data_IF_806321511702
#
_entry.id   IF_806321511702
#
_cell.length_a   1.000
_cell.length_b   1.000
_cell.length_c   1.000
_cell.angle_alpha   90.00
_cell.angle_beta   90.00
_cell.angle_gamma   90.00
#
_symmetry.space_group_name_H-M   'P 1'
#
loop_
_entity.id
_entity.type
_entity.pdbx_description
1 polymer ?
#
# COMPACT_ATOMS: atom_id res chain seq x y z
N UNK A 1 11.04 -19.46 -15.08
CA UNK A 1 10.20 -18.19 -14.41
C UNK A 1 11.81 -17.42 -13.91
N UNK A 2 11.49 -16.31 -14.08
CA UNK A 2 12.55 -15.24 -13.30
C UNK A 2 11.76 -14.95 -11.87
N UNK A 3 11.70 -15.84 -11.18
CA UNK A 3 11.55 -15.55 -9.79
C UNK A 3 11.59 -16.67 -8.88
N UNK A 4 11.91 -16.96 -7.63
CA UNK A 4 12.26 -18.31 -6.38
C UNK A 4 10.65 -18.02 -5.89
N UNK A 5 10.31 -19.27 -5.13
CA UNK A 5 9.51 -19.12 -4.09
C UNK A 5 9.81 -19.96 -2.60
N UNK A 6 9.52 -19.64 -1.98
CA UNK A 6 9.72 -20.23 -0.59
C UNK A 6 8.79 -20.61 0.73
N UNK A 7 8.70 -21.01 1.44
CA UNK A 7 8.19 -21.06 2.63
C UNK A 7 8.44 -19.73 3.19
N UNK A 8 6.81 -19.39 3.64
CA UNK A 8 7.39 -18.05 4.48
C UNK A 8 5.73 -18.38 5.68
N UNK A 9 5.50 -17.22 6.26
CA UNK A 9 4.35 -17.44 7.96
C UNK A 9 2.68 -17.40 6.99
N UNK A 10 2.77 -18.09 5.59
CA UNK A 10 1.08 -18.36 5.15
C UNK A 10 1.30 -19.40 4.35
N UNK A 11 2.90 -20.36 4.31
CA UNK A 11 2.78 -21.72 3.67
C UNK A 11 1.65 -22.83 4.24
N UNK A 12 1.22 -22.12 5.51
CA UNK A 12 0.30 -23.68 6.22
C UNK A 12 -1.25 -23.24 5.62
N UNK A 13 -1.19 -21.63 4.78
CA UNK A 13 -3.09 -22.08 4.30
C UNK A 13 -2.93 -22.16 2.84
N UNK A 14 -4.67 -22.86 2.76
CA UNK A 14 -5.11 -22.84 1.61
C UNK A 14 -4.97 -21.73 0.81
N UNK A 15 -5.47 -21.03 -0.32
CA UNK A 15 -5.90 -20.30 -1.30
C UNK A 15 -6.93 -19.34 -1.00
N UNK A 16 -8.05 -20.44 -0.23
CA UNK A 16 -8.98 -19.58 -0.07
C UNK A 16 -9.10 -19.09 1.83
N UNK A 17 -8.64 -19.53 2.56
CA UNK A 17 -8.01 -19.27 3.53
C UNK A 17 -7.21 -17.91 4.26
N UNK A 18 -6.11 -18.38 3.09
CA UNK A 18 -5.55 -17.42 3.39
C UNK A 18 -6.29 -15.86 2.54
N UNK A 19 -7.30 -15.55 1.58
CA UNK A 19 -8.05 -14.90 0.72
C UNK A 19 -9.17 -14.30 1.97
N UNK A 20 -9.95 -15.62 3.21
CA UNK A 20 -10.60 -15.35 3.82
C UNK A 20 -9.95 -14.55 4.97
N UNK A 21 -8.97 -14.53 5.51
CA UNK A 21 -8.24 -14.04 6.81
C UNK A 21 -7.07 -12.81 6.06
N UNK A 22 -6.75 -12.82 5.03
CA UNK A 22 -5.52 -12.08 5.15
C UNK A 22 -5.54 -10.39 3.93
N UNK A 23 -7.09 -10.93 3.00
CA UNK A 23 -7.24 -10.05 1.93
C UNK A 23 -9.13 -9.27 2.44
N UNK A 24 -9.05 -8.11 2.10
CA UNK A 24 -9.98 -7.32 1.76
C UNK A 24 -10.89 -7.27 0.74
N UNK A 25 -11.68 -7.96 -0.19
CA UNK A 25 -12.12 -7.62 -1.40
C UNK A 25 -12.45 -6.26 -1.83
N UNK A 26 -11.54 -5.43 -2.52
CA UNK A 26 -12.01 -4.06 -3.38
C UNK A 26 -13.00 -4.30 -4.12
N UNK A 27 -13.78 -3.56 -3.98
CA UNK A 27 -14.75 -3.26 -4.90
C UNK A 27 -14.75 -1.99 -5.70
N UNK A 28 -14.28 -2.40 -6.93
CA UNK A 28 -14.10 -0.83 -7.82
C UNK A 28 -14.73 -1.29 -8.45
N UNK A 29 -15.80 -0.09 -8.38
CA UNK A 29 -17.36 0.15 -8.86
C UNK A 29 -16.80 1.84 -10.10
N UNK A 30 -17.36 1.71 -11.27
CA UNK A 30 -17.72 2.57 -12.56
C UNK A 30 -16.64 4.03 -12.31
N UNK A 31 -17.40 4.77 -10.74
CA UNK A 31 -17.21 6.11 -10.47
C UNK A 31 -15.54 6.41 -9.75
N UNK A 32 -14.86 4.76 -9.26
CA UNK A 32 -14.05 4.88 -8.70
C UNK A 32 -12.63 4.58 -9.68
N UNK A 33 -13.12 3.92 -10.83
CA UNK A 33 -12.46 3.70 -12.27
C UNK A 33 -12.05 4.81 -13.15
N UNK A 34 -13.07 5.81 -12.85
CA UNK A 34 -13.24 7.22 -13.47
C UNK A 34 -12.39 8.00 -12.52
N UNK A 35 -12.33 8.28 -11.53
CA UNK A 35 -11.40 8.95 -10.26
C UNK A 35 -9.92 8.85 -10.49
N UNK A 36 -9.71 6.93 -10.93
CA UNK A 36 -8.28 6.40 -11.26
C UNK A 36 -7.49 6.70 -11.94
N UNK A 37 -8.30 7.24 -13.56
CA UNK A 37 -7.72 7.99 -14.65
C UNK A 37 -6.70 9.35 -14.04
N UNK A 38 -5.73 9.31 -13.46
CA UNK A 38 -4.84 10.20 -13.55
C UNK A 38 -4.53 10.60 -14.89
N UNK A 39 -4.60 11.64 -15.48
CA UNK A 39 -4.13 12.47 -16.61
C UNK A 39 -2.44 12.59 -16.11
N UNK A 40 -1.79 11.92 -16.67
CA UNK A 40 -0.29 12.11 -16.34
C UNK A 40 -0.50 13.66 -17.79
N UNK A 41 0.45 14.74 -17.33
CA UNK A 41 0.73 15.46 -18.11
C UNK A 41 1.88 15.00 -18.92
N UNK A 42 1.68 14.68 -20.10
CA UNK A 42 2.65 14.06 -21.21
C UNK A 42 3.76 15.06 -21.51
N UNK A 43 3.98 15.48 -20.70
CA UNK A 43 5.50 16.40 -20.65
C UNK A 43 6.51 15.52 -19.65
N UNK A 44 6.38 14.36 -19.50
CA UNK A 44 7.40 13.60 -18.71
C UNK A 44 8.21 12.52 -19.74
N UNK A 45 9.13 13.68 -20.29
CA UNK A 45 9.91 13.53 -21.06
C UNK A 45 11.57 12.75 -21.16
N UNK A 46 11.80 13.21 -19.46
CA UNK A 46 12.81 13.30 -19.10
C UNK A 46 12.86 12.12 -17.77
N UNK A 47 12.46 10.93 -17.78
CA UNK A 47 12.71 10.01 -16.77
C UNK A 47 13.86 9.32 -16.20
N UNK A 48 14.16 8.93 -15.09
CA UNK A 48 15.61 8.15 -14.79
C UNK A 48 14.92 6.84 -14.83
N UNK A 49 16.04 5.88 -15.65
CA UNK A 49 16.19 4.40 -16.32
C UNK A 49 15.81 3.77 -14.90
N UNK A 50 16.04 4.58 -13.26
CA UNK A 50 15.63 3.79 -12.06
C UNK A 50 15.35 4.80 -11.11
N UNK A 51 14.47 4.43 -10.54
CA UNK A 51 13.65 5.18 -8.74
C UNK A 51 13.67 4.16 -7.55
N UNK A 52 14.23 3.99 -7.04
CA UNK A 52 14.32 3.34 -6.11
C UNK A 52 14.65 4.61 -4.33
N UNK A 53 13.15 4.55 -3.70
CA UNK A 53 12.88 5.44 -2.90
C UNK A 53 13.35 5.36 -1.27
N UNK A 54 13.87 3.44 -1.73
CA UNK A 54 14.37 3.11 -0.05
C UNK A 54 15.96 3.90 0.00
N UNK A 55 16.57 4.19 -1.06
CA UNK A 55 17.82 4.78 -1.08
C UNK A 55 17.65 6.33 -0.43
N UNK A 56 16.86 7.01 -0.50
CA UNK A 56 16.37 8.31 -0.07
C UNK A 56 15.70 8.34 1.39
N UNK A 57 15.86 7.35 2.07
CA UNK A 57 16.10 7.79 3.66
C UNK A 57 14.21 8.07 3.85
N UNK A 58 13.36 7.80 3.37
CA UNK A 58 12.11 8.45 3.37
C UNK A 58 10.88 7.56 3.66
N UNK A 59 11.40 6.28 3.82
CA UNK A 59 10.33 4.81 4.20
C UNK A 59 11.04 4.61 5.09
N UNK A 60 9.86 4.28 6.18
CA UNK A 60 9.46 3.51 7.26
C UNK A 60 10.10 1.63 6.91
N UNK A 61 9.83 1.70 8.61
CA UNK A 61 10.36 -0.28 8.30
C UNK A 61 9.19 -0.90 8.23
N UNK A 62 9.28 -1.93 7.30
CA UNK A 62 7.94 -2.84 6.47
C UNK A 62 7.54 -3.06 8.23
N UNK A 63 6.26 -3.54 8.23
CA UNK A 63 4.72 -4.03 8.97
C UNK A 63 4.43 -4.97 8.81
N UNK A 64 3.27 -5.14 9.87
CA UNK A 64 2.55 -6.55 9.35
C UNK A 64 1.16 -6.06 9.90
N UNK A 65 0.24 -6.45 8.69
CA UNK A 65 -1.42 -6.19 9.15
C UNK A 65 -1.69 -7.53 9.78
N UNK A 66 -1.16 -8.72 9.91
CA UNK A 66 -1.64 -9.82 10.45
C UNK A 66 -2.53 -10.58 10.78
N UNK A 67 -3.94 -10.62 11.18
CA UNK A 67 -4.95 -11.29 10.47
C UNK A 67 -5.90 -10.23 10.27
N UNK A 68 -5.82 -9.22 10.03
CA UNK A 68 -6.96 -8.08 9.49
C UNK A 68 -6.59 -8.09 8.07
N UNK A 69 -7.63 -7.95 7.40
CA UNK A 69 -7.80 -7.71 5.50
C UNK A 69 -7.49 -6.23 5.82
N UNK A 70 -6.58 -5.44 6.45
CA UNK A 70 -6.34 -4.17 6.48
C UNK A 70 -5.21 -3.14 5.70
N UNK A 71 -4.62 -4.61 4.42
CA UNK A 71 -3.91 -3.86 3.51
C UNK A 71 -3.68 -2.55 2.74
N UNK A 72 -4.74 -2.11 2.91
CA UNK A 72 -5.65 -0.85 2.30
C UNK A 72 -4.71 0.29 3.11
N UNK A 73 -4.89 0.22 4.45
CA UNK A 73 -4.73 0.97 5.52
C UNK A 73 -3.02 1.48 5.17
N UNK A 74 -2.58 0.49 5.40
CA UNK A 74 -1.06 0.06 5.36
C UNK A 74 -0.43 0.60 4.06
N UNK A 75 -1.38 0.35 2.81
CA UNK A 75 -0.69 0.67 1.85
C UNK A 75 -0.96 2.67 1.81
N UNK A 76 -1.58 3.04 2.21
CA UNK A 76 -2.67 4.47 2.42
C UNK A 76 -0.86 5.13 3.36
N UNK A 77 -1.04 4.82 4.37
CA UNK A 77 -0.25 5.50 5.30
C UNK A 77 1.20 4.92 4.90
N UNK A 78 2.03 3.95 4.38
CA UNK A 78 2.77 4.08 3.52
C UNK A 78 3.39 4.76 2.48
N UNK A 79 2.40 5.27 2.08
CA UNK A 79 2.13 6.49 0.82
C UNK A 79 2.57 7.96 1.56
N UNK A 80 1.52 8.04 2.49
CA UNK A 80 1.64 9.47 3.16
C UNK A 80 2.73 9.80 4.26
N UNK A 81 3.06 8.22 4.15
CA UNK A 81 4.86 8.90 5.49
C UNK A 81 5.65 8.93 4.41
N UNK A 82 5.75 8.56 3.05
CA UNK A 82 6.89 8.58 2.20
C UNK A 82 6.46 10.41 1.95
N UNK A 83 5.95 10.77 1.92
CA UNK A 83 5.27 12.05 1.16
C UNK A 83 5.40 13.27 2.16
N UNK A 84 5.40 12.63 3.75
CA UNK A 84 5.69 13.28 4.41
C UNK A 84 7.11 13.76 4.67
N UNK A 85 8.09 12.97 4.34
CA UNK A 85 9.20 12.42 4.87
C UNK A 85 10.20 13.01 3.59
N UNK A 86 9.43 13.37 2.19
CA UNK A 86 9.83 13.89 1.53
C UNK A 86 9.44 15.64 1.41
N UNK A 87 8.41 15.64 1.66
CA UNK A 87 8.01 17.32 2.29
C UNK A 87 8.54 17.98 3.30
N UNK A 88 8.92 17.15 4.63
CA UNK A 88 8.97 17.68 5.70
C UNK A 88 10.73 17.52 6.26
N UNK A 89 11.32 16.41 5.53
CA UNK A 89 12.19 15.73 5.74
C UNK A 89 12.07 15.23 7.51
N UNK A 90 10.67 15.13 7.73
CA UNK A 90 10.56 14.15 9.01
C UNK A 90 9.77 12.84 8.57
N UNK A 91 10.95 11.61 9.08
CA UNK A 91 10.23 10.86 9.19
C UNK A 91 9.57 9.91 10.29
N UNK A 92 8.14 10.14 10.06
CA UNK A 92 7.18 9.45 10.71
C UNK A 92 6.72 8.00 10.72
N UNK A 93 6.05 7.35 11.75
CA UNK A 93 4.80 6.34 12.07
C UNK A 93 3.21 6.42 11.73
N UNK A 94 2.43 6.88 10.58
CA UNK A 94 1.60 7.20 11.27
C UNK A 94 0.72 5.75 11.48
N UNK A 95 -0.99 6.16 11.88
CA UNK A 95 -1.51 4.72 12.53
C UNK A 95 -2.65 4.18 11.45
N UNK A 96 -2.07 2.97 10.99
CA UNK A 96 -3.34 2.23 10.30
C UNK A 96 -4.22 2.03 11.07
N UNK A 97 -4.48 1.67 11.97
CA UNK A 97 -5.61 1.18 13.34
C UNK A 97 -6.64 2.31 13.22
N UNK A 98 -5.96 3.47 13.75
CA UNK A 98 -7.05 4.68 13.19
C UNK A 98 -7.66 4.71 11.77
N UNK A 99 -7.26 4.67 9.91
CA UNK A 99 -7.81 4.07 9.33
C UNK A 99 -9.10 3.36 9.74
N UNK A 100 -9.02 2.13 10.20
CA UNK A 100 -9.19 0.72 10.47
C UNK A 100 -10.44 1.00 11.53
N UNK A 101 -10.50 2.28 11.91
CA UNK A 101 -11.54 2.55 13.06
C UNK A 101 -11.95 3.51 13.04
N UNK A 102 -11.19 4.12 11.86
CA UNK A 102 -12.43 5.80 11.96
C UNK A 102 -12.55 6.05 10.11
N UNK A 103 -11.95 5.35 9.22
CA UNK A 103 -12.71 5.79 8.12
C UNK A 103 -14.02 5.20 7.68
N UNK A 104 -14.75 4.18 8.46
CA UNK A 104 -15.58 3.66 7.94
C UNK A 104 -17.08 4.16 6.96
N UNK A 105 -17.17 5.15 6.88
CA UNK A 105 -17.86 6.36 6.44
C UNK A 105 -17.15 5.96 4.92
N UNK A 106 -16.23 6.01 4.84
CA UNK A 106 -15.37 6.22 3.49
C UNK A 106 -14.99 4.73 2.96
N UNK A 107 -15.44 3.94 3.60
CA UNK A 107 -15.24 2.13 2.88
C UNK A 107 -14.55 1.26 3.54
N UNK A 108 -13.67 1.79 4.27
CA UNK A 108 -12.32 1.22 4.73
C UNK A 108 -11.74 -0.02 3.80
#
# INVERSE_FOLDING_TARGET
LPYKLGVNKYADLTSEEFSARRLRPIKVDEKMKEKMLVQAEDDATDLPASVDWRTKGVLTPIKDQGQCGSCWAFSATGALEAQYAISTGKLLSFSEQELVDCSGEYGN
#
